data_IF_271317608907
#
_entry.id   IF_271317608907
#
_cell.length_a   1.000
_cell.length_b   1.000
_cell.length_c   1.000
_cell.angle_alpha   90.00
_cell.angle_beta   90.00
_cell.angle_gamma   90.00
#
_symmetry.space_group_name_H-M   'P 1'
#
loop_
_entity.id
_entity.type
_entity.pdbx_description
1 polymer ?
#
# COMPACT_ATOMS: atom_id res chain seq x y z
N UNK A 1 -10.61 48.99 -0.10
CA UNK A 1 -9.80 48.47 0.38
C UNK A 1 -9.97 47.46 1.21
N UNK A 2 -10.49 47.62 2.23
CA UNK A 2 -10.52 46.50 3.18
C UNK A 2 -11.77 45.37 3.10
N UNK A 3 -12.62 45.66 2.18
CA UNK A 3 -13.89 44.74 1.88
C UNK A 3 -13.20 43.99 0.59
N UNK A 4 -12.26 44.79 -0.18
CA UNK A 4 -11.83 43.21 -1.33
C UNK A 4 -10.71 42.76 -0.96
N UNK A 5 -9.93 43.06 0.15
CA UNK A 5 -9.30 41.77 0.91
C UNK A 5 -9.93 40.90 1.49
N UNK A 6 -10.76 41.03 2.10
CA UNK A 6 -11.92 40.48 3.07
C UNK A 6 -12.62 39.39 1.61
N UNK A 7 -12.97 39.78 0.81
CA UNK A 7 -13.48 39.04 -0.39
C UNK A 7 -12.53 37.97 -1.09
N UNK A 8 -11.13 38.52 -1.42
CA UNK A 8 -10.30 38.18 -2.10
C UNK A 8 -9.72 36.44 -0.92
N UNK A 9 -10.00 37.02 0.47
CA UNK A 9 -9.47 35.71 1.48
C UNK A 9 -10.79 34.68 1.65
N UNK A 10 -11.83 35.32 1.50
CA UNK A 10 -13.05 33.72 1.50
C UNK A 10 -12.93 33.40 -0.12
N UNK A 11 -12.58 33.76 -1.10
CA UNK A 11 -12.44 33.24 -2.57
C UNK A 11 -11.20 32.32 -2.41
N UNK A 12 -9.92 32.70 -1.66
CA UNK A 12 -9.18 31.43 -1.62
C UNK A 12 -9.22 30.63 -0.73
N UNK A 13 -10.31 30.53 0.52
CA UNK A 13 -10.41 29.26 1.42
C UNK A 13 -11.71 28.69 0.86
N UNK A 14 -12.42 28.90 -0.40
CA UNK A 14 -13.33 27.78 -0.70
C UNK A 14 -12.82 27.11 -2.13
N UNK A 15 -11.34 27.65 -2.67
CA UNK A 15 -10.82 26.70 -3.87
C UNK A 15 -9.84 25.68 -2.93
N UNK A 16 -9.64 25.74 -1.87
CA UNK A 16 -9.06 24.34 -0.90
C UNK A 16 -10.01 23.55 -0.50
N UNK A 17 -11.03 23.61 -0.59
CA UNK A 17 -12.20 22.86 0.03
C UNK A 17 -12.25 21.62 -1.67
N UNK A 18 -11.87 21.23 -2.52
CA UNK A 18 -12.25 20.60 -3.54
C UNK A 18 -10.93 20.09 -4.08
N UNK A 19 -9.80 20.03 -3.84
CA UNK A 19 -8.53 19.32 -3.86
C UNK A 19 -8.27 18.12 -2.94
N UNK A 20 -9.27 17.53 -2.08
CA UNK A 20 -9.43 16.22 -1.71
C UNK A 20 -9.73 15.63 -2.78
N UNK A 21 -9.30 14.85 -3.31
CA UNK A 21 -9.87 13.70 -4.24
C UNK A 21 -11.17 12.55 -3.08
N UNK A 22 -11.83 12.81 -3.17
CA UNK A 22 -13.09 11.79 -2.42
C UNK A 22 -12.73 10.47 -2.63
N UNK A 23 -12.42 9.91 -1.75
CA UNK A 23 -11.89 8.72 -1.78
C UNK A 23 -12.60 7.51 -2.08
N UNK A 24 -13.80 7.64 -2.02
CA UNK A 24 -14.92 7.22 -2.98
C UNK A 24 -14.99 7.24 -4.43
N UNK A 25 -14.41 8.42 -5.00
CA UNK A 25 -14.25 8.50 -6.30
C UNK A 25 -13.02 8.01 -7.21
N UNK A 26 -12.25 7.63 -6.20
CA UNK A 26 -10.72 7.47 -6.74
C UNK A 26 -11.24 5.79 -7.56
N UNK A 27 -10.44 6.17 -8.57
CA UNK A 27 -10.68 4.97 -9.81
C UNK A 27 -9.92 3.63 -8.91
N UNK A 28 -9.26 3.82 -7.92
CA UNK A 28 -8.26 2.58 -7.13
C UNK A 28 -9.03 2.49 -5.75
N UNK A 29 -10.41 2.81 -6.18
CA UNK A 29 -11.10 2.16 -4.54
C UNK A 29 -11.64 0.74 -4.97
N UNK A 30 -11.76 0.45 -5.83
CA UNK A 30 -12.27 -1.07 -5.74
C UNK A 30 -11.38 -2.18 -6.24
N UNK A 31 -11.05 -3.55 -6.61
CA UNK A 31 -9.83 -4.26 -6.57
C UNK A 31 -10.06 -3.74 -8.48
N UNK A 32 -8.49 -4.36 -9.01
CA UNK A 32 -8.46 -4.28 -10.39
C UNK A 32 -9.29 -5.89 -10.73
N UNK A 33 -8.83 -5.54 -12.19
CA UNK A 33 -9.27 -6.55 -13.19
C UNK A 33 -8.25 -8.15 -12.70
N UNK A 34 -7.18 -8.26 -12.52
CA UNK A 34 -6.61 -9.36 -12.15
C UNK A 34 -6.92 -10.33 -10.89
N UNK A 35 -7.22 -11.66 -10.89
CA UNK A 35 -7.77 -12.29 -9.75
C UNK A 35 -6.13 -12.92 -9.31
N UNK A 36 -6.09 -12.57 -8.06
CA UNK A 36 -4.96 -12.55 -7.20
C UNK A 36 -4.41 -13.81 -6.71
N UNK A 37 -3.41 -14.50 -6.46
CA UNK A 37 -3.26 -15.70 -5.31
C UNK A 37 -2.06 -15.22 -4.86
N UNK A 38 -2.24 -15.59 -3.38
CA UNK A 38 -1.83 -15.69 -2.33
C UNK A 38 -0.43 -17.25 -2.10
N UNK A 39 0.63 -16.65 -2.53
CA UNK A 39 1.71 -18.25 -2.04
C UNK A 39 2.63 -17.46 -1.01
N UNK A 40 3.21 -18.79 -0.10
CA UNK A 40 4.33 -18.29 0.59
C UNK A 40 5.52 -19.75 0.43
N UNK A 41 6.80 -19.09 0.25
CA UNK A 41 7.60 -19.79 0.52
C UNK A 41 8.73 -19.74 2.07
N UNK A 42 8.71 -20.68 2.58
CA UNK A 42 9.41 -20.86 3.73
C UNK A 42 10.73 -21.45 3.67
N UNK A 43 11.02 -21.61 2.66
CA UNK A 43 12.68 -22.08 2.56
C UNK A 43 13.70 -21.17 1.22
N UNK A 44 13.02 -20.40 0.89
CA UNK A 44 13.61 -19.13 0.15
C UNK A 44 14.44 -18.68 0.97
N UNK A 45 15.86 -17.92 0.79
CA UNK A 45 16.66 -16.97 1.63
C UNK A 45 16.20 -15.67 0.60
N UNK A 46 16.01 -14.50 2.17
CA UNK A 46 15.74 -15.02 3.07
C UNK A 46 14.65 -15.73 3.64
N UNK A 47 14.44 -16.20 4.72
CA UNK A 47 13.62 -17.27 5.40
C UNK A 47 12.16 -16.41 5.29
N UNK A 48 10.99 -17.28 4.68
CA UNK A 48 9.61 -16.76 5.24
C UNK A 48 9.60 -15.76 4.08
N UNK A 49 9.02 -15.72 3.11
CA UNK A 49 8.64 -14.91 1.75
C UNK A 49 6.70 -15.28 1.55
N UNK A 50 6.03 -14.08 1.79
CA UNK A 50 5.03 -14.13 1.16
C UNK A 50 4.72 -13.47 -0.16
N UNK A 51 4.18 -13.89 -1.20
CA UNK A 51 3.27 -13.53 -2.54
C UNK A 51 2.29 -13.07 -2.63
N UNK A 52 2.07 -12.34 -3.38
CA UNK A 52 0.55 -11.60 -4.10
C UNK A 52 1.06 -11.63 -5.56
N UNK A 53 0.28 -12.09 -6.45
CA UNK A 53 0.52 -11.79 -7.80
C UNK A 53 -1.11 -12.40 -8.74
N UNK A 54 -0.98 -11.43 -9.94
CA UNK A 54 -1.94 -12.32 -10.68
C UNK A 54 -1.80 -13.56 -10.94
N UNK A 55 -3.24 -14.08 -10.43
CA UNK A 55 -3.15 -15.39 -10.99
C UNK A 55 -2.72 -16.09 -12.51
N UNK A 56 -3.07 -14.83 -13.77
CA UNK A 56 -2.30 -14.98 -15.21
C UNK A 56 -1.44 -14.19 -15.28
N UNK A 57 -0.85 -15.40 -16.27
CA UNK A 57 0.46 -14.23 -16.93
C UNK A 57 0.17 -13.12 -18.20
N UNK A 58 -1.36 -13.51 -18.65
CA UNK A 58 -1.97 -12.50 -19.87
C UNK A 58 -1.69 -10.78 -19.44
N UNK A 59 -0.77 -10.15 -19.87
CA UNK A 59 -0.81 -8.63 -19.79
C UNK A 59 0.32 -8.45 -18.80
N UNK A 60 1.47 -9.17 -18.68
CA UNK A 60 2.64 -9.46 -17.99
C UNK A 60 3.59 -8.83 -19.45
N UNK A 61 5.17 -8.84 -19.03
CA UNK A 61 5.22 -8.64 -17.43
C UNK A 61 5.00 -7.68 -16.32
N UNK A 62 4.52 -7.57 -14.81
CA UNK A 62 4.25 -7.15 -14.05
C UNK A 62 5.21 -6.61 -13.37
N UNK A 63 5.11 -5.17 -13.18
CA UNK A 63 5.58 -4.46 -12.26
C UNK A 63 6.11 -4.94 -10.10
N UNK A 64 6.90 -5.18 -9.92
CA UNK A 64 7.02 -6.19 -8.41
C UNK A 64 7.64 -5.19 -7.69
N UNK A 65 7.05 -5.24 -6.34
CA UNK A 65 6.98 -4.44 -5.11
C UNK A 65 7.71 -5.45 -4.23
N UNK A 66 9.14 -4.73 -3.78
CA UNK A 66 9.54 -5.79 -2.23
C UNK A 66 9.12 -4.74 -1.33
N UNK A 67 8.87 -5.29 -0.18
CA UNK A 67 8.11 -4.96 1.28
C UNK A 67 8.79 -5.86 2.06
N UNK A 68 8.80 -4.99 3.20
CA UNK A 68 9.21 -5.79 4.84
C UNK A 68 8.62 -4.93 5.50
N UNK A 69 7.48 -5.89 6.38
CA UNK A 69 6.74 -5.17 7.48
C UNK A 69 7.37 -4.41 8.79
N UNK A 70 6.71 -3.59 8.92
CA UNK A 70 7.33 -2.73 10.06
C UNK A 70 7.97 -3.77 11.23
N UNK A 71 8.77 -2.75 11.89
CA UNK A 71 9.09 -3.52 13.53
C UNK A 71 8.04 -3.92 14.34
N UNK A 72 8.09 -4.74 15.36
CA UNK A 72 7.65 -5.11 16.28
C UNK A 72 8.37 -4.51 17.66
N UNK A 73 7.46 -3.94 18.41
CA UNK A 73 8.24 -3.87 19.61
C UNK A 73 9.33 -4.77 20.62
N UNK A 74 9.78 -4.86 21.49
CA UNK A 74 10.76 -6.12 22.14
C UNK A 74 9.28 -7.16 22.72
N UNK A 75 9.37 -8.13 22.13
CA UNK A 75 8.65 -9.08 22.96
C UNK A 75 7.42 -9.11 21.85
N UNK A 76 7.06 -8.62 20.82
CA UNK A 76 5.47 -8.88 20.34
C UNK A 76 5.55 -9.18 18.94
N UNK A 77 4.72 -9.65 18.40
CA UNK A 77 4.57 -10.18 16.86
C UNK A 77 3.25 -9.61 16.29
N UNK A 78 2.85 -8.71 16.91
CA UNK A 78 1.36 -8.04 15.87
C UNK A 78 1.79 -7.43 14.31
N UNK A 79 2.87 -7.07 14.15
CA UNK A 79 3.59 -6.98 12.40
C UNK A 79 4.01 -7.84 11.82
N UNK A 80 3.44 -8.71 10.61
CA UNK A 80 4.11 -9.82 10.45
C UNK A 80 3.53 -9.34 8.87
N UNK A 81 3.94 -10.61 8.24
CA UNK A 81 3.81 -10.46 6.69
C UNK A 81 2.08 -10.98 6.27
N UNK A 82 1.55 -10.76 6.88
CA UNK A 82 -0.14 -11.00 6.94
C UNK A 82 -0.52 -9.81 7.40
N UNK A 83 0.05 -8.89 7.87
CA UNK A 83 -0.74 -7.58 8.50
C UNK A 83 -0.83 -6.73 7.68
N UNK A 84 -0.84 -6.41 6.50
CA UNK A 84 -1.06 -5.86 5.19
C UNK A 84 -1.79 -6.41 3.83
N UNK A 85 -2.49 -7.57 4.27
CA UNK A 85 -2.79 -8.62 2.96
C UNK A 85 -3.45 -7.91 2.31
N UNK A 86 -5.03 -7.54 2.78
CA UNK A 86 -5.93 -6.20 1.76
C UNK A 86 -5.27 -5.60 1.04
N UNK A 87 -4.27 -4.73 1.67
CA UNK A 87 -3.35 -3.69 0.66
C UNK A 87 -2.88 -4.10 -0.46
N UNK A 88 -2.15 -5.70 -0.17
CA UNK A 88 -1.51 -6.38 -0.94
C UNK A 88 -2.05 -6.81 -1.93
N UNK A 89 -2.99 -7.59 -1.83
CA UNK A 89 -4.14 -8.22 -2.26
C UNK A 89 -5.10 -7.33 -2.90
N UNK A 90 -4.85 -6.00 -2.99
CA UNK A 90 -5.99 -4.84 -3.49
C UNK A 90 -5.05 -4.74 -5.02
N UNK A 91 -3.10 -4.52 -4.69
CA UNK A 91 -2.27 -3.59 -4.93
C UNK A 91 -1.88 -4.73 -6.54
N UNK A 92 -1.70 -6.11 -5.99
CA UNK A 92 -1.61 -7.10 -6.64
C UNK A 92 -3.17 -7.46 -7.34
N UNK A 93 -4.20 -7.11 -7.54
CA UNK A 93 -5.13 -7.14 -8.50
C UNK A 93 -5.44 -5.90 -9.74
N UNK A 94 -4.39 -5.19 -9.92
CA UNK A 94 -4.02 -3.84 -10.89
C UNK A 94 -2.94 -4.06 -11.44
N UNK A 95 -2.17 -5.87 -10.97
CA UNK A 95 -0.74 -5.89 -12.25
C UNK A 95 0.52 -6.08 -11.30
N UNK A 96 0.37 -6.04 -10.09
CA UNK A 96 1.59 -5.86 -9.23
C UNK A 96 1.98 -7.61 -8.92
N UNK A 97 3.43 -7.66 -8.54
CA UNK A 97 3.96 -8.78 -8.11
C UNK A 97 4.20 -7.99 -7.15
N UNK A 98 3.85 -8.82 -5.41
CA UNK A 98 4.05 -8.28 -4.20
C UNK A 98 4.78 -9.29 -3.83
N UNK A 99 6.22 -9.10 -3.23
CA UNK A 99 7.09 -10.28 -2.68
C UNK A 99 7.27 -9.31 -0.85
N UNK A 100 6.59 -9.90 0.02
CA UNK A 100 6.62 -9.66 1.60
C UNK A 100 8.07 -10.23 2.16
N UNK A 101 8.99 -9.67 2.56
CA UNK A 101 10.21 -10.60 3.39
C UNK A 101 9.50 -10.58 4.72
N UNK A 102 9.44 -11.83 5.52
CA UNK A 102 9.10 -11.78 7.07
C UNK A 102 10.41 -11.77 8.04
N UNK A 103 10.94 -10.82 7.79
CA UNK A 103 11.64 -10.62 8.69
C UNK A 103 11.19 -9.31 9.75
N UNK A 104 11.93 -9.98 11.31
CA UNK A 104 10.92 -9.77 12.33
C UNK A 104 11.94 -8.70 13.15
N UNK A 105 13.41 -8.61 12.40
CA UNK A 105 14.66 -7.76 13.33
C UNK A 105 13.91 -6.22 12.28
N UNK A 106 13.38 -5.51 12.65
CA UNK A 106 13.82 -4.34 12.16
C UNK A 106 13.91 -3.75 13.87
N UNK A 107 15.42 -3.51 14.21
CA UNK A 107 15.87 -2.64 14.94
C UNK A 107 14.94 -1.23 15.16
N UNK A 108 14.99 -0.88 16.85
CA UNK A 108 13.99 0.20 16.94
C UNK A 108 15.11 1.36 15.31
N UNK A 109 14.10 2.26 15.10
CA UNK A 109 14.17 3.19 14.70
C UNK A 109 15.31 4.67 15.63
N UNK A 110 16.43 4.14 16.01
CA UNK A 110 16.77 4.88 17.37
C UNK A 110 17.85 5.90 16.58
N UNK A 111 17.39 6.83 16.85
CA UNK A 111 18.27 8.44 16.73
C UNK A 111 17.99 8.96 18.17
#
# INVERSE_FOLDING_TARGET
>A
MRKILSFLIFAVLSISAYNQIDPLLSPYYQNGPYSVVMDSDMTATPNDLLFFRPSSSTGGPFPTVLFQPGANGTGTSYINKHSYDIYWQHLASYGFVVIIINNTAGGPNST
#
